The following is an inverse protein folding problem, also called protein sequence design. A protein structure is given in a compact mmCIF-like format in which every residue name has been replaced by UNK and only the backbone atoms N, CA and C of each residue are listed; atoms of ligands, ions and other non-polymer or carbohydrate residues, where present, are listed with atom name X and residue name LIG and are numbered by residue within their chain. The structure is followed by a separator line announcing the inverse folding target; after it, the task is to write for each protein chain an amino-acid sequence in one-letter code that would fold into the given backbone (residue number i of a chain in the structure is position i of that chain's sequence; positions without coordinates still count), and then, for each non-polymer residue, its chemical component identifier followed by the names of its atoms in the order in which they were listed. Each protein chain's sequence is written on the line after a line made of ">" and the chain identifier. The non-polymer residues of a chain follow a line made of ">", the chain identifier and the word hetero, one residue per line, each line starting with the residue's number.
data_IF_831232974673
#
_entry.id   IF_831232974673
#
_cell.length_a   1.000
_cell.length_b   1.000
_cell.length_c   1.000
_cell.angle_alpha   90.00
_cell.angle_beta   90.00
_cell.angle_gamma   90.00
#
_symmetry.space_group_name_H-M   'P 1'
#
loop_
_entity.id
_entity.type
_entity.pdbx_description
1 polymer ?
#
# COMPACT_ATOMS: atom_id res chain seq x y z
N UNK A 1 -30.15 32.84 0.49
CA UNK A 1 -29.74 31.92 0.62
C UNK A 1 -28.39 31.44 0.20
N UNK A 2 -27.25 31.89 0.50
CA UNK A 2 -26.19 31.49 -0.16
C UNK A 2 -25.61 30.00 0.50
N UNK A 3 -26.08 28.83 0.00
CA UNK A 3 -25.61 27.64 0.28
C UNK A 3 -23.86 27.57 0.27
N UNK A 4 -23.14 27.73 1.41
CA UNK A 4 -21.66 27.68 1.68
C UNK A 4 -21.49 26.30 0.97
N UNK A 5 -21.04 26.29 -0.78
CA UNK A 5 -20.20 25.06 -1.29
C UNK A 5 -18.89 25.07 -0.59
N UNK A 6 -18.77 24.75 0.74
CA UNK A 6 -17.62 24.69 0.97
C UNK A 6 -17.15 23.59 0.10
N UNK A 7 -16.53 23.40 -0.70
CA UNK A 7 -15.48 22.56 -1.55
C UNK A 7 -14.85 21.59 -0.33
N UNK A 8 -15.13 20.76 0.26
CA UNK A 8 -14.85 19.28 1.03
C UNK A 8 -14.01 18.47 -0.06
N UNK A 9 -13.09 18.87 -0.34
CA UNK A 9 -12.28 17.49 -1.09
C UNK A 9 -11.67 17.04 0.53
N UNK A 10 -12.67 16.16 0.77
CA UNK A 10 -12.27 15.52 2.21
C UNK A 10 -11.02 14.47 1.87
N UNK A 11 -9.83 15.10 2.87
CA UNK A 11 -8.75 14.83 2.64
C UNK A 11 -9.03 13.45 3.12
N UNK A 12 -8.91 12.25 2.77
CA UNK A 12 -8.99 11.15 3.23
C UNK A 12 -7.64 10.79 4.16
N UNK A 13 -7.25 10.80 4.97
CA UNK A 13 -6.29 10.52 5.99
C UNK A 13 -5.63 9.18 5.59
N UNK A 14 -4.63 8.64 5.37
CA UNK A 14 -3.93 7.46 5.25
C UNK A 14 -3.52 7.28 6.79
N UNK A 15 -4.30 6.40 7.32
CA UNK A 15 -4.09 5.77 8.68
C UNK A 15 -3.22 4.51 8.73
N UNK A 16 -2.30 4.03 7.50
CA UNK A 16 -1.97 2.93 7.51
C UNK A 16 -0.37 3.35 7.50
N UNK A 17 -0.19 4.81 7.30
CA UNK A 17 1.37 5.55 7.39
C UNK A 17 2.36 4.99 8.24
N UNK A 18 3.15 4.28 8.60
CA UNK A 18 4.23 4.99 9.27
C UNK A 18 3.76 3.54 10.59
N UNK A 19 2.37 2.54 10.10
CA UNK A 19 2.11 1.39 11.27
C UNK A 19 3.14 0.41 10.70
N UNK A 20 3.55 -0.93 11.58
CA UNK A 20 3.52 -2.47 11.93
C UNK A 20 3.40 -2.91 9.98
N UNK A 21 3.62 -3.32 9.25
CA UNK A 21 3.29 -4.12 8.23
C UNK A 21 4.53 -5.60 8.05
N UNK A 22 3.56 -6.55 7.97
CA UNK A 22 4.10 -7.97 7.36
C UNK A 22 3.96 -8.44 6.29
N UNK A 23 4.64 -9.53 5.59
CA UNK A 23 4.38 -10.13 4.50
C UNK A 23 4.66 -11.69 4.97
N UNK A 24 4.27 -12.81 4.05
CA UNK A 24 4.53 -13.89 3.84
C UNK A 24 5.77 -14.11 3.69
N UNK A 25 6.88 -13.29 3.08
CA UNK A 25 8.14 -13.11 2.40
C UNK A 25 8.77 -12.10 1.94
N UNK A 26 9.94 -12.15 2.26
CA UNK A 26 11.13 -10.36 1.41
C UNK A 26 11.18 -11.09 0.61
N UNK A 27 11.62 -10.32 -0.57
CA UNK A 27 12.86 -11.01 -1.86
C UNK A 27 13.24 -9.53 -2.13
N UNK A 28 14.47 -9.27 -3.23
CA UNK A 28 15.11 -8.55 -3.42
C UNK A 28 14.94 -6.86 -2.55
N UNK A 29 14.95 -7.15 -1.30
CA UNK A 29 15.04 -5.79 -0.60
C UNK A 29 13.24 -5.16 -0.60
N UNK A 30 12.39 -5.91 -1.43
CA UNK A 30 11.40 -5.65 -1.09
C UNK A 30 10.20 -5.91 -0.07
N UNK A 31 10.73 -5.31 1.26
CA UNK A 31 10.56 -5.39 2.46
C UNK A 31 8.83 -4.62 2.87
N UNK A 32 8.14 -5.03 3.33
CA UNK A 32 6.50 -4.93 3.78
C UNK A 32 6.17 -2.87 4.25
N UNK A 33 7.25 -2.70 4.83
CA UNK A 33 7.13 -0.85 5.10
C UNK A 33 7.18 -0.33 3.42
N UNK A 34 7.67 -0.36 2.69
CA UNK A 34 7.52 0.11 1.57
C UNK A 34 6.13 0.31 0.92
N UNK A 35 5.12 -0.38 1.30
CA UNK A 35 3.70 0.04 1.28
C UNK A 35 3.32 0.85 2.04
N UNK A 36 3.87 1.41 2.99
CA UNK A 36 3.23 2.15 4.11
C UNK A 36 4.56 3.37 4.61
N UNK A 37 5.56 3.77 3.98
CA UNK A 37 6.39 4.58 3.87
C UNK A 37 5.87 5.92 3.65
N UNK A 38 4.63 6.26 2.45
CA UNK A 38 4.02 7.48 2.10
C UNK A 38 4.89 7.65 0.41
N UNK A 39 5.38 6.58 0.18
CA UNK A 39 5.90 7.23 -0.80
C UNK A 39 4.96 6.54 -1.98
N UNK A 40 4.76 7.10 -3.07
CA UNK A 40 3.35 6.51 -3.99
C UNK A 40 4.26 6.71 -5.50
N UNK A 41 5.18 5.42 -5.82
CA UNK A 41 5.31 5.21 -6.96
C UNK A 41 4.51 4.21 -8.45
N UNK A 42 4.37 5.03 -8.88
CA UNK A 42 3.33 4.47 -10.11
C UNK A 42 4.25 3.10 -10.82
N UNK A 43 5.52 3.44 -10.59
CA UNK A 43 6.05 2.26 -11.35
C UNK A 43 6.71 1.30 -10.75
N UNK A 44 7.17 0.18 -10.70
CA UNK A 44 7.39 -0.68 -9.60
C UNK A 44 9.32 -0.32 -9.70
N UNK A 45 10.20 0.27 -8.15
CA UNK A 45 11.32 0.08 -7.70
C UNK A 45 11.82 -0.58 -6.75
N UNK A 46 12.59 -1.67 -6.63
CA UNK A 46 13.01 -2.04 -5.56
C UNK A 46 12.92 -0.93 -4.24
N UNK A 47 13.42 0.04 -4.39
CA UNK A 47 13.38 0.82 -3.63
C UNK A 47 12.00 1.80 -2.71
N UNK A 48 10.22 1.26 -3.54
CA UNK A 48 9.39 2.14 -3.34
C UNK A 48 7.94 0.78 -3.12
N UNK A 49 8.53 -0.64 -3.61
CA UNK A 49 7.82 -1.90 -3.91
C UNK A 49 8.10 -2.88 -2.92
N UNK A 50 7.02 -3.15 -2.21
CA UNK A 50 7.07 -4.48 -1.75
C UNK A 50 7.14 -5.73 -2.24
N UNK A 51 7.96 -6.89 -2.28
CA UNK A 51 8.34 -7.77 -3.10
C UNK A 51 8.49 -8.94 -2.10
N UNK A 52 7.43 -10.07 -2.07
CA UNK A 52 7.26 -11.81 -1.68
C UNK A 52 8.17 -12.20 -2.73
N UNK A 53 8.89 -13.78 -2.38
CA UNK A 53 8.79 -14.78 -3.10
C UNK A 53 7.84 -15.29 -3.66
N UNK A 54 8.00 -16.23 -4.71
CA UNK A 54 6.72 -17.02 -5.45
C UNK A 54 6.50 -17.77 -4.53
N UNK A 55 5.13 -17.65 -4.28
CA UNK A 55 4.37 -18.60 -3.16
C UNK A 55 2.83 -18.97 -3.86
N UNK A 56 2.29 -19.68 -3.68
CA UNK A 56 0.95 -20.26 -3.73
C UNK A 56 -0.05 -18.95 -3.63
N UNK A 57 0.41 -18.60 -2.22
CA UNK A 57 -0.80 -17.55 -1.43
C UNK A 57 -0.13 -16.57 -0.67
N UNK A 58 0.63 -16.02 -1.44
CA UNK A 58 1.19 -14.76 -0.96
C UNK A 58 0.31 -14.08 -0.15
N UNK A 59 1.14 -12.94 0.91
CA UNK A 59 -0.08 -11.92 1.74
C UNK A 59 1.05 -10.92 2.20
N UNK A 60 0.03 -9.76 2.49
CA UNK A 60 0.48 -8.72 3.05
C UNK A 60 -0.66 -8.08 3.92
N UNK A 61 -0.21 -7.16 5.40
CA UNK A 61 -0.74 -7.41 6.37
C UNK A 61 -0.48 -6.12 6.77
N UNK A 62 -1.16 -4.89 7.56
CA UNK A 62 -1.01 -3.92 8.06
C UNK A 62 -1.38 -3.91 9.52
N UNK A 63 -0.78 -4.09 11.19
CA UNK A 63 -1.36 -3.55 11.98
C UNK A 63 -1.54 -1.99 12.58
N UNK A 64 -3.33 -1.72 12.39
CA UNK A 64 -3.72 -0.09 12.17
C UNK A 64 -3.32 0.48 14.11
N UNK A 65 -3.40 -0.99 14.77
CA UNK A 65 -3.05 -0.67 16.40
C UNK A 65 -4.64 0.01 17.31
N UNK A 66 -5.37 0.71 16.48
CA UNK A 66 -6.48 0.64 16.50
C UNK A 66 -7.82 0.47 15.68
N UNK A 67 -8.73 0.33 16.23
CA UNK A 67 -9.44 -0.20 15.02
C UNK A 67 -10.32 1.59 14.59
N UNK A 68 -10.16 1.32 12.96
CA UNK A 68 -10.62 2.47 12.23
C UNK A 68 -12.01 2.17 11.40
N UNK A 69 -12.78 2.67 11.24
CA UNK A 69 -13.92 2.80 10.19
C UNK A 69 -13.38 3.37 8.66
N UNK A 70 -12.78 2.19 8.19
CA UNK A 70 -12.02 2.70 6.44
C UNK A 70 -12.95 2.91 5.34
N UNK A 71 -12.96 4.08 5.29
CA UNK A 71 -13.34 4.53 3.83
C UNK A 71 -12.96 4.10 2.42
N UNK A 72 -11.60 3.88 2.34
CA UNK A 72 -10.89 3.83 1.33
C UNK A 72 -10.06 2.84 1.40
N UNK A 73 -9.74 1.95 0.92
CA UNK A 73 -8.30 1.05 0.44
C UNK A 73 -7.71 1.21 -0.88
N UNK A 74 -6.74 2.27 -0.53
CA UNK A 74 -6.03 1.95 -2.20
C UNK A 74 -4.49 1.18 -2.06
N UNK A 75 -4.82 0.66 -3.47
CA UNK A 75 -3.89 -0.33 -3.61
C UNK A 75 -2.79 0.27 -5.16
N UNK A 76 -1.95 0.48 -4.73
CA UNK A 76 -0.43 0.68 -5.83
C UNK A 76 -0.24 -0.30 -6.11
N UNK A 77 -0.44 -0.79 -7.77
CA UNK A 77 0.48 -1.82 -7.88
C UNK A 77 1.79 -1.51 -9.14
N UNK A 78 2.68 -1.78 -8.87
CA UNK A 78 4.21 -1.30 -9.33
C UNK A 78 3.41 -2.41 -10.62
N UNK A 79 3.45 -1.69 -11.73
CA UNK A 79 3.76 -2.19 -13.35
C UNK A 79 4.76 -3.59 -13.22
N UNK A 80 4.00 -4.79 -13.62
CA UNK A 80 4.40 -5.80 -13.33
C UNK A 80 6.28 -6.07 -14.92
N UNK A 81 7.29 -5.70 -14.01
CA UNK A 81 8.52 -6.43 -15.25
C UNK A 81 8.63 -8.17 -15.06
N UNK A 82 7.86 -8.53 -16.22
CA UNK A 82 7.71 -9.59 -17.11
C UNK A 82 6.94 -10.20 -16.97
N UNK A 83 6.67 -11.53 -17.16
CA UNK A 83 4.96 -11.93 -17.55
C UNK A 83 4.63 -13.06 -16.60
N UNK A 84 5.26 -13.01 -15.17
CA UNK A 84 4.78 -13.68 -13.96
C UNK A 84 4.15 -13.08 -13.34
N UNK A 85 3.15 -13.98 -12.48
CA UNK A 85 2.30 -13.40 -11.40
C UNK A 85 2.82 -13.14 -10.43
N UNK A 86 3.34 -11.93 -9.79
CA UNK A 86 4.09 -11.26 -8.93
C UNK A 86 3.27 -10.15 -8.51
N UNK A 87 2.63 -10.28 -7.43
CA UNK A 87 1.72 -9.85 -6.57
C UNK A 87 2.90 -7.97 -5.98
N UNK A 88 2.74 -7.09 -6.27
CA UNK A 88 3.52 -6.03 -5.91
C UNK A 88 2.35 -4.98 -5.34
N UNK A 89 2.35 -5.15 -3.76
CA UNK A 89 1.53 -3.66 -3.24
C UNK A 89 2.49 -2.62 -2.67
#
# INVERSE_FOLDING_TARGET
>A
MLVNRVFYFLAVLNVAGGKAPMQSSSSEGGIPQKAVDGSSGQVYNPQTCTLTRAEVKPWWYVNLLEPYMVQLVRLDFGKACCEQSHIFF
#
